data_IF_601030085724
#
_entry.id   IF_601030085724
#
_cell.length_a   1.000
_cell.length_b   1.000
_cell.length_c   1.000
_cell.angle_alpha   90.00
_cell.angle_beta   90.00
_cell.angle_gamma   90.00
#
_symmetry.space_group_name_H-M   'P 1'
#
loop_
_entity.id
_entity.type
_entity.pdbx_description
1 polymer ?
#
# COMPACT_ATOMS: atom_id res chain seq x y z
N UNK A 1 26.12 -18.54 -8.63
CA UNK A 1 24.95 -17.90 -7.93
C UNK A 1 24.83 -16.45 -8.01
N UNK A 2 23.75 -15.85 -8.73
CA UNK A 2 23.64 -14.20 -9.12
C UNK A 2 23.64 -13.83 -7.03
N UNK A 3 23.89 -12.80 -7.00
CA UNK A 3 23.72 -12.34 -6.00
C UNK A 3 22.38 -11.52 -6.07
N UNK A 4 21.39 -11.97 -5.21
CA UNK A 4 19.93 -10.99 -5.92
C UNK A 4 20.35 -9.54 -5.43
N UNK A 5 19.67 -8.63 -6.63
CA UNK A 5 20.02 -7.39 -6.34
C UNK A 5 19.19 -6.72 -5.14
N UNK A 6 19.64 -5.40 -4.68
CA UNK A 6 19.54 -4.84 -3.15
C UNK A 6 18.44 -4.37 -3.37
N UNK A 7 17.59 -4.29 -2.49
CA UNK A 7 16.32 -3.72 -2.41
C UNK A 7 16.53 -2.22 -2.60
N UNK A 8 15.90 -1.76 -3.32
CA UNK A 8 15.74 -0.13 -3.95
C UNK A 8 14.85 0.96 -3.28
N UNK A 9 13.67 0.11 -3.37
CA UNK A 9 12.62 0.42 -2.55
C UNK A 9 11.37 -0.41 -1.87
N UNK A 10 11.04 0.40 -0.84
CA UNK A 10 10.21 -0.68 0.05
C UNK A 10 8.52 0.26 0.23
N UNK A 11 7.76 -0.57 0.43
CA UNK A 11 6.30 -0.20 1.00
C UNK A 11 6.67 -0.13 2.61
N UNK A 12 6.01 1.02 2.81
CA UNK A 12 5.63 1.34 4.34
C UNK A 12 4.34 1.39 4.63
N UNK A 13 4.40 0.53 5.14
CA UNK A 13 2.16 0.12 5.63
C UNK A 13 2.01 0.19 7.17
N UNK A 14 0.99 1.57 7.04
CA UNK A 14 0.74 1.93 8.67
C UNK A 14 -1.21 0.98 9.02
N UNK A 15 -1.11 1.48 10.10
CA UNK A 15 -2.17 1.12 10.76
C UNK A 15 -2.70 2.89 10.58
N UNK A 16 -3.62 3.75 10.45
CA UNK A 16 -4.09 4.57 10.30
C UNK A 16 -5.20 5.29 10.97
N UNK A 17 -4.92 6.29 11.80
CA UNK A 17 -6.17 6.00 12.93
C UNK A 17 -7.16 7.05 12.16
N UNK A 18 -6.50 8.32 11.37
CA UNK A 18 -7.33 9.10 10.60
C UNK A 18 -7.69 8.81 9.79
N UNK A 19 -6.88 8.12 8.77
CA UNK A 19 -8.06 7.16 7.73
C UNK A 19 -9.00 6.39 8.20
N UNK A 20 -9.15 5.36 9.53
CA UNK A 20 -9.97 4.99 9.55
C UNK A 20 -11.66 5.94 10.02
N UNK A 21 -10.90 6.83 11.39
CA UNK A 21 -12.18 7.71 11.58
C UNK A 21 -12.80 8.05 10.58
N UNK A 22 -12.58 8.75 9.75
CA UNK A 22 -13.20 8.69 7.72
C UNK A 22 -13.90 7.74 7.17
N UNK A 23 -13.87 6.57 7.42
CA UNK A 23 -14.39 5.50 7.33
C UNK A 23 -15.80 5.32 7.76
N UNK A 24 -15.48 5.73 8.86
CA UNK A 24 -16.69 5.23 9.79
C UNK A 24 -17.26 4.11 9.44
N UNK A 25 -16.68 3.02 9.38
CA UNK A 25 -16.93 1.39 9.00
C UNK A 25 -17.12 1.23 11.15
N UNK A 26 -17.81 -0.42 10.74
CA UNK A 26 -17.69 -0.54 12.15
C UNK A 26 -16.95 -1.91 12.49
N UNK A 27 -15.50 -1.55 11.91
CA UNK A 27 -14.16 -2.21 12.01
C UNK A 27 -13.49 -1.86 13.15
N UNK A 28 -12.99 -2.84 14.26
CA UNK A 28 -12.35 -2.03 15.47
C UNK A 28 -10.81 -2.00 14.69
N UNK A 29 -10.31 -0.71 15.07
CA UNK A 29 -9.29 -0.27 14.54
C UNK A 29 -7.88 -1.44 15.74
N UNK A 30 -7.03 -1.93 14.86
CA UNK A 30 -6.13 -2.36 15.53
C UNK A 30 -5.04 -1.30 16.30
N UNK A 31 -4.08 -1.57 17.40
CA UNK A 31 -3.18 -1.10 17.90
C UNK A 31 -2.38 -0.49 16.60
N UNK A 32 -2.30 1.06 16.67
CA UNK A 32 -1.15 1.46 15.97
C UNK A 32 0.07 1.38 16.39
N UNK A 33 0.78 0.55 15.52
CA UNK A 33 2.23 0.00 16.11
C UNK A 33 3.44 0.55 15.34
N UNK A 34 4.77 -0.02 14.95
CA UNK A 34 5.75 0.11 13.97
C UNK A 34 5.33 -0.04 12.77
N UNK A 35 5.19 0.58 11.84
CA UNK A 35 4.88 0.06 10.30
C UNK A 35 5.58 -1.31 9.77
N UNK A 36 5.11 -1.94 8.98
CA UNK A 36 5.60 -3.15 8.37
C UNK A 36 6.29 -2.86 7.10
N UNK A 37 7.65 -2.81 7.13
CA UNK A 37 8.05 -2.91 5.73
C UNK A 37 8.36 -3.82 4.76
N UNK A 38 8.31 -3.44 3.56
CA UNK A 38 8.19 -4.59 2.39
C UNK A 38 8.73 -4.28 1.34
N UNK A 39 9.91 -4.78 1.28
CA UNK A 39 10.86 -4.74 -0.61
C UNK A 39 10.30 -4.81 -1.29
N UNK A 40 10.10 -4.00 -2.45
CA UNK A 40 9.53 -3.71 -3.50
C UNK A 40 10.35 -4.54 -4.37
N UNK A 41 10.37 -5.53 -4.74
CA UNK A 41 11.27 -6.30 -5.97
C UNK A 41 10.92 -6.57 -7.11
N UNK A 42 9.71 -6.28 -7.60
CA UNK A 42 8.98 -6.88 -8.38
C UNK A 42 8.67 -5.33 -9.47
N UNK A 43 8.51 -5.60 -10.90
CA UNK A 43 7.86 -4.16 -11.82
C UNK A 43 6.56 -4.30 -11.18
N UNK A 44 5.82 -5.11 -11.24
CA UNK A 44 4.36 -5.16 -10.51
C UNK A 44 4.05 -5.93 -9.24
N UNK A 45 3.71 -5.32 -8.53
CA UNK A 45 2.99 -5.23 -7.26
C UNK A 45 1.92 -5.74 -6.34
N UNK A 46 1.03 -6.36 -6.81
CA UNK A 46 -0.03 -6.70 -5.66
C UNK A 46 -0.68 -6.55 -4.60
N UNK A 47 -1.39 -5.58 -4.56
CA UNK A 47 -1.80 -5.38 -2.67
C UNK A 47 -3.02 -6.00 -2.85
N UNK A 48 -3.57 -6.83 -1.65
CA UNK A 48 -4.65 -6.94 -1.26
C UNK A 48 -4.54 -7.97 -0.07
N UNK A 49 -5.54 -9.08 -0.04
CA UNK A 49 -5.73 -10.11 0.98
C UNK A 49 -5.65 -11.17 0.56
N UNK A 50 -5.15 -12.13 1.01
CA UNK A 50 -4.79 -13.64 1.05
C UNK A 50 -6.26 -14.02 0.71
N UNK A 51 -6.62 -15.15 -0.16
CA UNK A 51 -7.85 -15.99 -0.58
C UNK A 51 -7.32 -17.78 -0.60
N UNK A 52 -8.10 -18.70 -0.39
CA UNK A 52 -8.30 -19.80 -1.14
C UNK A 52 -7.00 -19.81 -2.67
N UNK A 53 -7.50 -18.86 -3.51
CA UNK A 53 -7.45 -18.91 -4.81
C UNK A 53 -5.94 -18.21 -4.90
N UNK A 54 -5.19 -17.65 -3.71
CA UNK A 54 -3.90 -17.01 -3.72
C UNK A 54 -3.29 -15.84 -3.17
N UNK A 55 -2.24 -15.85 -2.73
CA UNK A 55 -1.86 -14.67 -2.08
C UNK A 55 -1.17 -13.48 -2.92
N UNK A 56 -1.55 -12.10 -2.77
CA UNK A 56 -1.12 -10.97 -2.84
C UNK A 56 0.51 -10.76 -2.52
N UNK A 57 1.12 -10.15 -2.81
CA UNK A 57 2.90 -9.64 -3.30
C UNK A 57 2.68 -8.62 -1.75
N UNK A 58 1.97 -7.94 -1.48
CA UNK A 58 1.13 -7.18 -0.46
C UNK A 58 -0.09 -7.52 0.57
N UNK A 59 0.21 -8.32 1.69
CA UNK A 59 -0.71 -9.09 1.77
C UNK A 59 -1.26 -8.73 3.40
N UNK A 60 -2.75 -7.65 2.89
CA UNK A 60 -3.12 -6.72 4.05
C UNK A 60 -4.44 -7.49 4.94
N UNK A 61 -4.79 -8.94 4.98
CA UNK A 61 -5.40 -10.27 5.32
C UNK A 61 -6.17 -9.31 6.76
N UNK A 62 -5.40 -8.69 7.62
CA UNK A 62 -5.74 -8.31 8.85
C UNK A 62 -6.99 -7.13 8.68
N UNK A 63 -6.52 -6.57 7.42
CA UNK A 63 -8.17 -5.12 7.48
C UNK A 63 -8.35 -6.08 6.48
N UNK A 64 -10.08 -5.79 7.17
CA UNK A 64 -11.38 -6.42 5.92
C UNK A 64 -11.96 -5.62 5.12
N UNK A 65 -11.52 -4.45 4.93
CA UNK A 65 -11.79 -3.39 4.19
C UNK A 65 -10.99 -3.48 2.86
N UNK A 66 -10.03 -4.32 2.71
CA UNK A 66 -9.42 -4.63 1.89
C UNK A 66 -9.55 -5.56 0.89
N UNK A 67 -9.80 -5.35 -0.26
CA UNK A 67 -10.21 -6.22 -1.32
C UNK A 67 -9.25 -7.29 -1.64
N UNK A 68 -9.80 -8.69 -2.07
CA UNK A 68 -8.61 -9.50 -2.12
C UNK A 68 -7.59 -9.21 -3.01
N UNK A 69 -8.03 -7.91 -4.02
CA UNK A 69 -7.31 -7.64 -5.22
C UNK A 69 -8.03 -6.47 -5.04
N UNK A 70 -6.75 -5.92 -4.62
CA UNK A 70 -7.33 -4.07 -4.00
C UNK A 70 -6.87 -2.97 -5.16
N UNK A 71 -5.12 -3.31 -5.22
CA UNK A 71 -4.52 -2.24 -6.05
C UNK A 71 -3.42 -2.82 -6.89
N UNK A 72 -2.60 -2.28 -7.44
CA UNK A 72 -1.30 -2.34 -8.08
C UNK A 72 -0.30 -1.49 -8.09
N UNK A 73 0.52 -2.05 -7.52
CA UNK A 73 1.95 -1.19 -7.72
C UNK A 73 3.10 -1.24 -8.52
N UNK A 74 2.87 -0.24 -10.02
CA UNK A 74 3.71 -1.00 -11.24
C UNK A 74 5.16 0.46 -11.17
N UNK A 75 5.63 -0.11 -11.84
CA UNK A 75 7.16 0.63 -11.72
C UNK A 75 8.20 0.92 -13.15
N UNK A 76 7.81 2.18 -13.87
CA UNK A 76 8.84 2.07 -14.76
C UNK A 76 10.64 1.52 -14.66
N UNK A 77 11.02 1.71 -13.35
CA UNK A 77 12.13 1.01 -12.75
C UNK A 77 12.84 2.77 -12.17
N UNK A 78 11.73 3.74 -12.15
CA UNK A 78 12.50 5.17 -11.47
C UNK A 78 11.42 5.58 -10.78
N UNK A 79 10.32 5.48 -11.00
CA UNK A 79 9.11 6.19 -10.49
C UNK A 79 7.95 4.96 -10.14
N UNK A 80 6.79 4.80 -9.21
CA UNK A 80 6.08 4.10 -8.55
C UNK A 80 4.93 4.57 -9.26
N UNK A 81 3.66 4.42 -9.67
CA UNK A 81 2.51 4.42 -9.77
C UNK A 81 1.46 3.30 -9.24
N UNK A 82 0.48 3.93 -8.95
CA UNK A 82 -0.82 2.71 -8.38
C UNK A 82 -1.80 2.81 -9.23
N UNK A 83 -2.81 1.74 -9.00
CA UNK A 83 -4.03 1.27 -10.19
C UNK A 83 -4.59 0.46 -9.03
N UNK A 84 -6.02 1.01 -8.89
CA UNK A 84 -7.04 0.38 -8.29
C UNK A 84 -7.21 -0.47 -9.27
N UNK A 85 -7.90 -1.82 -8.61
CA UNK A 85 -8.15 -3.45 -9.29
C UNK A 85 -9.84 -3.45 -9.00
N UNK A 86 -10.38 -2.38 -9.28
CA UNK A 86 -11.51 -2.97 -9.20
C UNK A 86 -12.18 -3.26 -7.54
N UNK A 87 -11.63 -2.54 -6.64
CA UNK A 87 -12.09 -2.77 -5.05
C UNK A 87 -13.22 -2.18 -4.67
N UNK A 88 -13.98 -2.65 -4.18
CA UNK A 88 -15.37 -2.44 -3.83
C UNK A 88 -14.85 -1.29 -3.03
N UNK A 89 -13.76 -0.67 -2.28
CA UNK A 89 -14.00 0.32 -0.88
C UNK A 89 -13.07 1.28 -2.07
N UNK A 90 -12.35 1.62 -2.84
CA UNK A 90 -11.87 2.20 -4.04
C UNK A 90 -10.25 2.14 -3.21
N UNK A 91 -9.02 2.77 -4.04
CA UNK A 91 -8.14 3.30 -3.53
C UNK A 91 -8.18 4.53 -3.87
N UNK A 92 -7.76 5.05 -2.42
CA UNK A 92 -7.26 6.83 -2.72
C UNK A 92 -5.44 7.30 -2.87
N UNK A 93 -5.28 8.77 -3.21
CA UNK A 93 -4.23 9.09 -3.20
C UNK A 93 -3.86 10.94 -2.33
N UNK A 94 -3.15 10.82 -1.64
CA UNK A 94 -3.18 11.92 -1.36
C UNK A 94 -1.87 12.05 -0.69
N UNK A 95 -1.48 13.30 -0.52
CA UNK A 95 0.00 13.56 -0.01
C UNK A 95 0.16 13.46 1.55
N UNK A 96 1.13 13.73 2.49
CA UNK A 96 1.20 13.54 3.78
C UNK A 96 0.80 14.49 4.51
N UNK A 97 0.43 15.83 4.10
CA UNK A 97 0.18 17.28 4.03
C UNK A 97 -1.08 17.09 4.03
N UNK A 98 -1.74 17.00 3.08
CA UNK A 98 -2.88 16.75 2.41
C UNK A 98 -3.99 16.63 3.37
N UNK A 99 -5.31 16.84 3.96
CA UNK A 99 -6.45 16.31 4.39
C UNK A 99 -7.11 15.02 3.47
N UNK A 100 -7.59 14.17 4.49
CA UNK A 100 -7.88 12.90 4.06
C UNK A 100 -8.96 12.96 2.69
N UNK A 101 -8.61 12.37 1.33
CA UNK A 101 -8.78 12.75 0.28
C UNK A 101 -10.56 11.45 0.54
N UNK A 102 -11.59 12.14 0.11
CA UNK A 102 -12.98 11.56 -0.57
C UNK A 102 -13.35 11.00 -1.24
N UNK A 103 -12.74 11.25 -2.42
CA UNK A 103 -12.90 10.56 -3.42
C UNK A 103 -11.32 9.47 -4.26
N UNK A 104 -11.79 8.37 -4.68
CA UNK A 104 -11.19 7.44 -5.29
C UNK A 104 -10.30 7.90 -6.28
N UNK A 105 -8.81 7.50 -6.45
CA UNK A 105 -8.56 7.25 -7.86
C UNK A 105 -9.52 6.70 -9.48
N UNK A 106 -8.94 7.30 -10.20
CA UNK A 106 -10.02 6.78 -11.37
C UNK A 106 -9.35 6.08 -12.40
N UNK A 107 -8.23 6.17 -12.14
CA UNK A 107 -7.06 5.25 -13.16
C UNK A 107 -5.83 5.55 -12.26
N UNK A 108 -4.68 5.23 -13.18
CA UNK A 108 -3.27 5.37 -13.11
C UNK A 108 -2.69 6.81 -12.56
N UNK A 109 -2.62 6.25 -11.28
CA UNK A 109 -1.77 7.77 -10.55
C UNK A 109 -0.55 7.66 -10.01
N UNK A 110 0.81 8.65 -10.21
CA UNK A 110 2.14 8.25 -10.10
C UNK A 110 2.13 8.68 -8.58
N UNK A 111 3.26 7.85 -8.08
CA UNK A 111 2.89 7.82 -6.11
C UNK A 111 4.45 8.48 -6.10
N UNK A 112 4.80 9.25 -5.06
CA UNK A 112 6.39 9.36 -4.46
C UNK A 112 6.47 9.39 -3.23
N UNK A 113 7.50 9.76 -2.34
CA UNK A 113 7.00 8.90 -1.25
C UNK A 113 6.62 10.04 -0.22
N UNK A 114 6.21 11.46 -0.58
CA UNK A 114 5.21 11.99 0.24
C UNK A 114 3.87 11.94 -0.30
N UNK A 115 3.78 10.82 -0.59
CA UNK A 115 1.94 10.30 -1.09
C UNK A 115 1.53 9.48 0.23
N UNK A 116 0.52 9.33 0.00
CA UNK A 116 -0.04 8.01 1.26
C UNK A 116 -1.38 7.46 -0.03
N UNK A 117 -0.86 6.40 -0.09
CA UNK A 117 -1.77 5.44 -0.66
C UNK A 117 -3.03 4.99 0.49
N UNK A 118 -4.32 4.90 0.53
CA UNK A 118 -4.86 4.76 1.29
C UNK A 118 -6.00 3.86 0.89
N UNK A 119 -6.15 2.90 1.44
CA UNK A 119 -7.59 1.63 1.31
C UNK A 119 -8.05 0.28 2.70
N UNK A 120 -8.92 0.11 2.34
CA UNK A 120 -9.40 -0.63 3.31
C UNK A 120 -9.76 0.48 4.03
N UNK A 121 -9.80 -0.07 5.77
CA UNK A 121 -10.65 0.13 7.07
C UNK A 121 -9.64 1.26 7.81
N UNK A 122 -8.47 0.67 7.45
CA UNK A 122 -7.29 1.50 8.35
C UNK A 122 -6.00 1.63 7.22
N UNK A 123 -5.58 0.93 6.37
CA UNK A 123 -4.64 1.15 5.87
C UNK A 123 -3.69 1.95 4.91
N UNK A 124 -2.72 2.45 5.47
CA UNK A 124 -1.63 3.78 5.01
C UNK A 124 -0.71 3.41 4.16
N UNK A 125 -0.51 3.18 3.06
CA UNK A 125 0.94 2.20 2.58
C UNK A 125 1.69 4.15 2.15
N UNK A 126 2.73 4.48 2.33
CA UNK A 126 3.98 4.91 1.64
C UNK A 126 5.42 3.86 0.80
N UNK A 127 5.31 4.36 -0.43
CA UNK A 127 6.03 4.37 -0.99
C UNK A 127 7.55 5.24 -1.24
N UNK A 128 8.69 4.49 -0.97
CA UNK A 128 10.19 4.96 -0.84
C UNK A 128 11.37 4.62 -0.90
N UNK A 129 12.40 5.33 -1.16
CA UNK A 129 13.42 4.84 -1.39
C UNK A 129 13.85 3.25 -0.36
N UNK A 130 14.40 2.81 -0.51
CA UNK A 130 15.16 2.06 0.82
C UNK A 130 16.13 2.47 1.37
N UNK A 131 16.54 2.38 2.55
CA UNK A 131 17.40 2.82 3.64
C UNK A 131 18.64 1.90 3.45
N UNK A 132 19.84 1.57 3.72
CA UNK A 132 20.72 0.80 4.08
C UNK A 132 20.43 -0.23 4.34
N UNK A 133 19.79 -0.10 5.49
CA UNK A 133 19.58 -1.42 6.53
C UNK A 133 18.59 -2.47 6.14
N UNK A 134 17.50 -1.58 4.64
CA UNK A 134 16.33 -2.61 4.54
C UNK A 134 17.03 -3.06 3.01
N UNK A 135 18.40 -3.07 2.55
CA UNK A 135 18.66 -3.53 1.39
C UNK A 135 18.76 -4.92 1.23
N UNK A 136 18.65 -5.84 1.89
CA UNK A 136 18.39 -7.33 2.19
C UNK A 136 17.19 -8.04 2.33
N UNK A 137 16.17 -6.98 2.60
CA UNK A 137 14.08 -7.07 2.86
C UNK A 137 13.77 -7.71 0.94
#
# INVERSE_FOLDING_TARGET
>A
MRKADATKWVAEIWIDPDWHAAQGGPDQLPSPGQPVIVGLRKDTVVIGRSSSSGKPDIDLVTDSGVSRRQSSLVTDGRRWFVEDLGSANGTYVSRVDASIPDTPISGRVEVSHHDRILVGSWTRIVVRPALLQESNL
#
